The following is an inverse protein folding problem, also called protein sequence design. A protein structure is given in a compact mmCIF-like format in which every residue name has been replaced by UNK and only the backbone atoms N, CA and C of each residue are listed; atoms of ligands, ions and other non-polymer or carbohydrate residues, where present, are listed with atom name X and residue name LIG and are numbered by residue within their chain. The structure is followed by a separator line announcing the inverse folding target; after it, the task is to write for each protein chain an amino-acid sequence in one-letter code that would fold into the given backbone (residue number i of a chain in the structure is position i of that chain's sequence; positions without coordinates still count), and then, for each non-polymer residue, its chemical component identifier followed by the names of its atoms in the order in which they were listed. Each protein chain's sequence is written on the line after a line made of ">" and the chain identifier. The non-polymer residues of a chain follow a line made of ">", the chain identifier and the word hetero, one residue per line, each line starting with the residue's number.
data_IF_588553260392
#
_entry.id   IF_588553260392
#
_cell.length_a   1.000
_cell.length_b   1.000
_cell.length_c   1.000
_cell.angle_alpha   90.00
_cell.angle_beta   90.00
_cell.angle_gamma   90.00
#
_symmetry.space_group_name_H-M   'P 1'
#
loop_
_entity.id
_entity.type
_entity.pdbx_description
1 polymer ?
#
# COMPACT_ATOMS: atom_id res chain seq x y z
N UNK A 1 15.88 -10.34 -9.71
CA UNK A 1 15.05 -11.82 -10.23
C UNK A 1 13.56 -10.60 -9.14
N UNK A 2 12.90 -10.54 -10.24
CA UNK A 2 11.56 -9.74 -9.80
C UNK A 2 10.56 -10.55 -9.43
N UNK A 3 10.34 -11.28 -8.29
CA UNK A 3 9.23 -12.65 -7.99
C UNK A 3 7.94 -11.71 -8.21
N UNK A 4 7.42 -10.33 -7.96
CA UNK A 4 6.15 -10.05 -7.91
C UNK A 4 5.51 -10.62 -9.27
N UNK A 5 7.17 -9.75 -10.36
CA UNK A 5 6.59 -10.01 -12.31
C UNK A 5 6.06 -11.54 -12.04
N UNK A 6 6.66 -12.47 -11.74
CA UNK A 6 6.37 -14.37 -11.66
C UNK A 6 4.93 -14.54 -11.02
N UNK A 7 4.31 -13.96 -10.15
CA UNK A 7 3.53 -13.89 -8.93
C UNK A 7 2.16 -13.78 -9.97
N UNK A 8 2.48 -12.32 -10.86
CA UNK A 8 1.57 -11.97 -11.67
C UNK A 8 1.43 -12.83 -12.43
N UNK A 9 2.63 -13.26 -13.47
CA UNK A 9 2.69 -13.82 -14.65
C UNK A 9 2.06 -15.33 -14.41
N UNK A 10 1.95 -15.97 -13.17
CA UNK A 10 1.56 -17.50 -13.02
C UNK A 10 0.38 -17.14 -12.62
N UNK A 11 -0.19 -15.87 -12.34
CA UNK A 11 -1.86 -15.19 -11.30
C UNK A 11 -1.95 -16.41 -10.21
N UNK A 12 -1.01 -16.30 -9.09
CA UNK A 12 -0.54 -16.86 -7.64
C UNK A 12 -1.49 -16.21 -7.13
N UNK A 13 -2.79 -17.14 -6.56
CA UNK A 13 -3.44 -16.86 -5.54
C UNK A 13 -4.70 -17.30 -5.06
N UNK A 14 -4.37 -17.68 -3.61
CA UNK A 14 -4.30 -15.64 -3.34
C UNK A 14 -2.38 -15.90 -2.65
N UNK A 15 -2.12 -14.44 -2.47
CA UNK A 15 -0.90 -14.38 -1.72
C UNK A 15 -0.95 -13.96 -0.18
N UNK A 16 -0.03 -14.25 0.67
CA UNK A 16 -0.48 -13.66 1.98
C UNK A 16 0.58 -12.07 1.73
N UNK A 17 -0.07 -11.16 2.63
CA UNK A 17 0.37 -9.45 2.68
C UNK A 17 0.89 -9.33 4.26
N UNK A 18 2.19 -9.24 4.37
CA UNK A 18 2.42 -8.54 5.89
C UNK A 18 2.55 -7.04 5.52
N UNK A 19 2.66 -6.54 6.28
CA UNK A 19 2.26 -4.76 5.78
C UNK A 19 2.50 -4.07 7.51
N UNK A 20 3.69 -3.26 7.14
CA UNK A 20 3.48 -2.10 8.53
C UNK A 20 3.52 -0.91 7.51
N UNK A 21 3.31 0.28 8.41
CA UNK A 21 3.09 1.46 8.28
C UNK A 21 3.86 2.47 8.98
N UNK A 22 4.89 2.84 8.75
CA UNK A 22 5.08 4.11 9.74
C UNK A 22 4.70 5.90 9.36
N UNK A 23 4.02 6.27 10.48
CA UNK A 23 3.71 7.33 10.92
C UNK A 23 5.38 8.62 10.10
N UNK A 24 5.13 9.44 9.42
CA UNK A 24 6.45 10.36 9.88
C UNK A 24 6.23 10.26 11.22
N UNK A 25 7.88 11.31 11.75
CA UNK A 25 8.30 11.84 12.47
C UNK A 25 7.21 13.05 13.40
N UNK A 26 6.85 13.31 14.25
CA UNK A 26 6.36 14.65 14.61
C UNK A 26 7.48 14.97 15.96
N UNK A 27 7.44 16.23 15.68
CA UNK A 27 8.31 17.34 16.61
C UNK A 27 7.84 17.51 18.00
N UNK A 28 7.86 16.49 19.16
CA UNK A 28 7.81 16.84 20.55
C UNK A 28 7.81 18.23 21.08
N UNK A 29 7.72 18.13 22.54
CA UNK A 29 8.22 19.37 23.10
C UNK A 29 9.88 19.09 23.59
N UNK A 30 10.33 17.33 23.69
CA UNK A 30 11.55 16.98 24.14
C UNK A 30 12.37 16.68 22.47
N UNK A 31 11.91 17.24 21.47
CA UNK A 31 12.68 16.43 20.01
C UNK A 31 11.81 15.23 18.95
N UNK A 32 12.15 14.88 18.32
CA UNK A 32 11.18 14.25 17.38
C UNK A 32 10.95 12.72 17.80
N UNK A 33 9.99 12.55 18.29
CA UNK A 33 9.32 11.38 18.18
C UNK A 33 9.01 10.25 17.43
N UNK A 34 8.94 9.52 17.74
CA UNK A 34 8.41 8.18 16.56
C UNK A 34 7.45 7.86 17.75
N UNK A 35 6.15 7.50 16.37
CA UNK A 35 4.87 6.89 16.62
C UNK A 35 4.67 5.21 16.31
N UNK A 36 3.90 4.86 17.21
CA UNK A 36 3.62 2.92 16.71
C UNK A 36 3.56 2.93 15.51
N UNK A 37 4.22 2.00 14.54
CA UNK A 37 3.63 1.54 13.73
C UNK A 37 2.10 0.76 13.16
N UNK A 38 1.58 1.20 12.57
CA UNK A 38 0.46 0.29 12.26
C UNK A 38 0.87 -0.64 11.17
N UNK A 39 0.29 -2.38 12.10
CA UNK A 39 0.34 -2.84 11.29
C UNK A 39 -0.83 -4.18 10.46
N UNK A 40 -0.82 -4.51 9.55
CA UNK A 40 -1.71 -5.36 9.23
C UNK A 40 -1.24 -6.71 10.29
N UNK A 41 -2.54 -7.78 10.53
CA UNK A 41 -2.39 -8.84 11.29
C UNK A 41 -1.43 -9.95 10.96
N UNK A 42 -0.85 -10.71 12.01
CA UNK A 42 -0.16 -11.78 12.19
C UNK A 42 -1.08 -13.37 11.36
N UNK A 43 -0.81 -13.48 10.39
CA UNK A 43 0.07 -13.84 9.41
C UNK A 43 0.28 -13.09 8.20
N UNK A 44 -0.67 -12.49 8.16
CA UNK A 44 -0.94 -11.41 7.03
C UNK A 44 -2.42 -11.28 6.71
N UNK A 45 -2.45 -10.66 5.17
CA UNK A 45 -4.14 -10.63 4.31
C UNK A 45 -3.91 -11.67 3.39
N UNK A 46 -4.84 -12.10 2.87
CA UNK A 46 -4.78 -12.30 1.38
C UNK A 46 -5.26 -11.36 0.64
N UNK A 47 -4.45 -11.56 -0.38
CA UNK A 47 -4.30 -10.54 -1.74
C UNK A 47 -5.42 -11.67 -2.87
N UNK A 48 -6.24 -11.15 -3.91
CA UNK A 48 -6.86 -12.27 -4.62
C UNK A 48 -6.18 -11.20 -6.06
N UNK A 49 -5.98 -12.29 -6.97
CA UNK A 49 -5.75 -12.08 -8.38
C UNK A 49 -7.08 -11.24 -8.49
N UNK A 50 -6.74 -10.03 -9.95
CA UNK A 50 -7.44 -9.95 -10.61
C UNK A 50 -6.76 -9.68 -11.98
N UNK A 51 -7.35 -10.41 -12.97
CA UNK A 51 -6.98 -9.92 -14.27
C UNK A 51 -7.10 -8.91 -15.01
N UNK A 52 -6.16 -7.91 -16.32
CA UNK A 52 -6.21 -6.76 -16.68
C UNK A 52 -7.83 -7.20 -17.12
N UNK A 53 -7.96 -5.95 -17.31
CA UNK A 53 -9.22 -5.56 -18.24
C UNK A 53 -9.44 -4.53 -19.21
N UNK A 54 -10.10 -4.91 -20.39
CA UNK A 54 -10.28 -3.35 -20.98
C UNK A 54 -12.40 -3.34 -21.24
N UNK A 55 -12.48 -1.87 -20.44
CA UNK A 55 -13.51 -1.26 -20.25
C UNK A 55 -13.88 -0.50 -20.66
N UNK A 56 -14.97 -0.67 -21.52
CA UNK A 56 -15.94 0.61 -22.17
C UNK A 56 -16.30 1.77 -21.88
N UNK A 57 -15.91 3.08 -21.24
CA UNK A 57 -17.21 4.22 -20.45
C UNK A 57 -17.31 5.02 -21.01
N UNK A 58 -18.36 5.68 -21.71
CA UNK A 58 -18.83 6.87 -22.29
C UNK A 58 -18.01 6.70 -23.34
N UNK A 59 -17.99 5.48 -24.49
CA UNK A 59 -17.47 5.75 -25.72
C UNK A 59 -15.83 5.78 -25.97
N UNK A 60 -14.90 6.02 -24.67
CA UNK A 60 -13.70 5.53 -24.57
C UNK A 60 -13.28 4.11 -23.94
N UNK A 61 -12.50 3.44 -24.61
CA UNK A 61 -11.74 2.62 -24.26
C UNK A 61 -10.88 3.09 -23.31
N UNK A 62 -10.35 1.85 -21.87
CA UNK A 62 -9.54 2.23 -20.85
C UNK A 62 -9.24 0.88 -20.54
N UNK A 63 -8.18 0.22 -20.71
CA UNK A 63 -7.00 -0.97 -19.97
C UNK A 63 -6.81 -0.26 -18.90
N UNK A 64 -7.42 -1.47 -18.08
CA UNK A 64 -7.23 -1.35 -16.32
C UNK A 64 -6.44 -2.72 -16.42
N UNK A 65 -5.16 -2.28 -15.58
CA UNK A 65 -4.23 -3.19 -14.79
C UNK A 65 -4.59 -4.25 -14.28
N UNK A 66 -3.72 -5.82 -14.35
CA UNK A 66 -4.04 -6.60 -13.80
C UNK A 66 -3.52 -6.35 -12.13
N UNK A 67 -4.51 -6.40 -11.14
CA UNK A 67 -4.22 -6.26 -9.51
C UNK A 67 -4.44 -7.13 -8.72
N UNK A 68 -3.98 -7.22 -7.36
CA UNK A 68 -3.99 -7.75 -6.23
C UNK A 68 -4.30 -7.02 -5.21
N UNK A 69 -5.75 -7.55 -4.63
CA UNK A 69 -6.48 -6.85 -3.82
C UNK A 69 -6.81 -7.22 -2.38
N UNK A 70 -6.67 -6.91 -1.31
CA UNK A 70 -7.02 -7.70 -0.15
C UNK A 70 -8.03 -7.79 -0.09
N UNK A 71 -8.64 -8.68 0.64
CA UNK A 71 -9.31 -9.75 1.02
C UNK A 71 -9.39 -9.73 2.75
N UNK A 72 -10.51 -9.64 3.43
CA UNK A 72 -10.92 -9.49 4.82
C UNK A 72 -10.84 -8.38 6.07
N UNK A 73 -11.72 -8.52 6.88
CA UNK A 73 -11.39 -7.21 7.39
C UNK A 73 -9.90 -7.19 8.70
N UNK A 74 -9.99 -5.81 8.40
CA UNK A 74 -8.52 -5.60 8.76
C UNK A 74 -8.83 -5.24 10.40
N UNK A 75 -9.60 -5.94 10.58
CA UNK A 75 -10.30 -5.70 12.26
C UNK A 75 -9.32 -5.49 13.92
N UNK A 76 -8.04 -6.46 13.30
CA UNK A 76 -6.85 -6.54 14.22
C UNK A 76 -5.43 -5.79 14.11
N UNK A 77 -5.58 -4.89 14.26
CA UNK A 77 -4.30 -3.69 14.28
C UNK A 77 -4.62 -2.83 15.09
N UNK A 78 -3.26 -2.02 15.20
CA UNK A 78 -3.09 -0.50 16.05
C UNK A 78 -4.31 0.33 15.30
N UNK A 79 -5.06 0.66 16.22
CA UNK A 79 -6.40 1.74 15.80
C UNK A 79 -5.45 3.22 15.74
N UNK A 80 -6.40 3.78 14.19
CA UNK A 80 -6.16 5.15 14.10
C UNK A 80 -6.90 6.34 15.20
N UNK A 81 -6.18 7.36 15.25
CA UNK A 81 -6.51 8.03 16.47
C UNK A 81 -8.20 8.21 17.02
N UNK A 82 -9.19 7.60 15.99
CA UNK A 82 -10.20 7.83 16.12
C UNK A 82 -11.22 6.63 16.49
N UNK A 83 -10.10 5.69 17.11
CA UNK A 83 -10.43 4.14 17.05
C UNK A 83 -10.66 3.21 16.01
N UNK A 84 -10.45 3.24 14.43
CA UNK A 84 -10.83 3.12 13.36
C UNK A 84 -9.22 1.90 12.81
N UNK A 85 -9.59 1.15 12.30
CA UNK A 85 -8.33 0.21 11.62
C UNK A 85 -7.83 1.68 10.51
N UNK A 86 -6.53 1.06 10.85
CA UNK A 86 -5.75 2.37 9.71
C UNK A 86 -5.52 1.62 8.49
N UNK A 87 -5.24 0.32 8.29
CA UNK A 87 -5.37 -0.82 7.15
C UNK A 87 -7.19 -0.51 6.67
N UNK A 88 -7.65 -0.28 5.43
CA UNK A 88 -8.87 -0.32 5.20
C UNK A 88 -9.07 -1.26 3.71
N UNK A 89 -8.14 -1.21 3.09
CA UNK A 89 -7.80 -1.88 1.75
C UNK A 89 -6.22 -1.57 1.29
N UNK A 90 -5.77 -2.91 0.45
CA UNK A 90 -4.44 -2.43 -0.06
C UNK A 90 -4.51 -2.91 -1.38
N UNK A 91 -4.30 -2.38 -1.96
CA UNK A 91 -3.88 -3.29 -3.97
C UNK A 91 -2.90 -3.02 -4.42
N UNK A 92 -2.12 -4.31 -5.17
CA UNK A 92 -1.05 -3.96 -5.74
C UNK A 92 -1.45 -4.30 -7.39
N UNK A 93 -1.00 -2.98 -8.46
CA UNK A 93 -1.01 -2.87 -9.56
C UNK A 93 0.15 -3.57 -10.36
N UNK A 94 -0.18 -4.13 -11.46
CA UNK A 94 1.01 -4.61 -12.46
C UNK A 94 1.08 -3.57 -13.12
N UNK A 95 2.62 -3.39 -13.75
CA UNK A 95 2.47 -2.55 -14.65
C UNK A 95 1.62 -2.46 -15.76
N UNK A 96 1.77 -0.94 -16.47
CA UNK A 96 0.43 -0.76 -17.45
C UNK A 96 1.03 0.41 -18.22
N UNK A 97 0.75 0.58 -19.42
CA UNK A 97 0.94 1.56 -20.36
C UNK A 97 1.03 3.46 -19.32
N UNK A 98 0.31 3.41 -18.36
CA UNK A 98 -0.04 4.21 -17.92
C UNK A 98 1.06 4.53 -16.94
N UNK A 99 1.49 3.30 -16.32
CA UNK A 99 2.52 3.09 -15.38
C UNK A 99 3.67 1.85 -15.50
N UNK A 100 4.80 1.97 -15.61
CA UNK A 100 5.61 1.08 -15.96
C UNK A 100 6.26 0.32 -15.00
N UNK A 101 5.75 0.94 -13.44
CA UNK A 101 6.43 0.19 -12.43
C UNK A 101 4.69 -0.27 -11.76
N UNK A 102 5.49 -1.47 -11.15
CA UNK A 102 4.51 -1.93 -10.02
C UNK A 102 3.91 -0.23 -8.92
N UNK A 103 2.65 -0.77 -8.75
CA UNK A 103 2.12 0.47 -8.20
C UNK A 103 1.15 -0.51 -6.82
N UNK A 104 1.83 0.11 -6.03
CA UNK A 104 0.56 -0.54 -4.33
C UNK A 104 0.10 1.17 -3.96
N UNK A 105 -1.21 0.56 -3.46
CA UNK A 105 -2.25 1.72 -2.83
C UNK A 105 -2.37 1.24 -1.61
N UNK A 106 -2.68 1.71 -0.14
CA UNK A 106 -3.33 1.71 0.91
C UNK A 106 -4.38 2.88 0.91
N UNK A 107 -5.88 2.21 1.16
CA UNK A 107 -6.37 2.71 1.48
C UNK A 107 -7.29 4.02 0.02
N UNK A 108 -6.54 3.68 -0.73
CA UNK A 108 -6.49 4.84 -1.86
C UNK A 108 -5.84 6.01 -1.69
N UNK A 109 -5.54 6.06 -0.09
CA UNK A 109 -4.89 7.38 0.27
C UNK A 109 -3.49 7.48 0.19
N UNK A 110 -2.62 6.41 0.00
CA UNK A 110 -1.21 6.38 -0.06
C UNK A 110 -0.89 5.49 -1.44
N UNK A 111 -0.13 6.12 -1.95
CA UNK A 111 0.16 5.19 -3.41
C UNK A 111 1.85 5.22 -3.78
N UNK A 112 2.87 4.25 -3.75
CA UNK A 112 3.69 4.69 -4.27
C UNK A 112 4.07 3.12 -4.84
N UNK A 113 5.72 3.39 -5.43
CA UNK A 113 6.12 2.27 -6.56
C UNK A 113 7.21 1.67 -4.96
N UNK A 114 7.05 0.50 -4.94
CA UNK A 114 7.88 -0.65 -4.13
C UNK A 114 9.33 -0.54 -4.34
N UNK A 115 10.35 -0.80 -3.24
CA UNK A 115 11.38 -0.89 -3.36
C UNK A 115 11.55 -2.34 -3.35
N UNK A 116 12.04 -3.24 -3.78
CA UNK A 116 11.89 -4.56 -3.29
C UNK A 116 13.63 -4.82 -2.86
N UNK A 117 13.61 -5.71 -1.72
CA UNK A 117 15.13 -6.37 -1.24
C UNK A 117 15.96 -6.81 -2.34
N UNK A 118 17.70 -6.69 -2.57
CA UNK A 118 18.36 -6.69 -3.33
C UNK A 118 18.87 -8.39 -2.56
N UNK A 119 17.90 -8.72 -1.76
CA UNK A 119 18.64 -10.49 -1.44
C UNK A 119 17.70 -11.29 -2.06
N UNK A 120 17.00 -10.58 -3.02
CA UNK A 120 15.84 -11.75 -3.63
C UNK A 120 14.58 -11.96 -2.72
N UNK A 121 14.55 -12.04 -1.81
CA UNK A 121 13.50 -11.81 -0.20
C UNK A 121 12.19 -10.92 -1.20
N UNK A 122 10.87 -12.12 -1.00
CA UNK A 122 9.98 -11.01 -1.07
C UNK A 122 9.73 -9.87 -0.37
N UNK A 123 10.43 -9.44 0.37
CA UNK A 123 10.52 -8.59 1.03
C UNK A 123 10.52 -6.80 0.43
N UNK A 124 9.78 -5.90 0.47
CA UNK A 124 9.92 -4.41 0.13
C UNK A 124 9.83 -3.49 1.29
N UNK A 125 10.39 -2.16 0.60
CA UNK A 125 10.04 -1.08 1.08
C UNK A 125 9.17 0.76 0.34
N UNK A 126 8.19 1.39 0.43
CA UNK A 126 7.92 2.51 -0.05
C UNK A 126 7.65 3.48 0.97
N UNK A 127 7.98 5.01 0.57
CA UNK A 127 8.12 5.95 0.69
C UNK A 127 6.79 7.00 0.27
N UNK A 128 5.85 6.99 0.90
CA UNK A 128 4.72 8.02 0.22
C UNK A 128 4.16 8.86 0.97
N UNK A 129 4.38 10.47 0.65
CA UNK A 129 3.81 11.56 0.85
C UNK A 129 1.67 11.47 0.78
N UNK A 130 1.07 11.55 1.96
CA UNK A 130 -0.06 11.75 1.91
C UNK A 130 -0.56 12.35 0.75
N UNK A 131 -1.66 12.05 -0.30
CA UNK A 131 -2.49 12.93 -0.76
C UNK A 131 -2.59 14.56 -0.26
N UNK A 132 -2.61 15.77 -0.67
CA UNK A 132 -3.36 16.71 0.18
C UNK A 132 -4.84 16.76 0.28
N UNK A 133 -5.03 17.02 1.18
CA UNK A 133 -6.67 17.12 2.11
C UNK A 133 -6.58 15.43 3.17
N UNK A 134 -5.67 14.48 3.31
CA UNK A 134 -5.65 13.63 4.63
C UNK A 134 -5.58 14.88 5.89
N UNK A 135 -6.48 15.18 6.20
CA UNK A 135 -6.33 15.43 6.98
C UNK A 135 -6.20 14.99 8.80
N UNK A 136 -4.46 15.10 8.61
CA UNK A 136 -3.55 14.98 9.45
C UNK A 136 -4.42 16.12 10.28
N UNK A 137 -5.48 16.36 11.56
CA UNK A 137 -5.99 16.83 12.62
C UNK A 137 -5.01 17.37 13.04
N UNK A 138 -4.62 18.63 12.96
CA UNK A 138 -3.50 20.13 13.38
C UNK A 138 -2.61 20.86 12.53
N UNK A 139 -2.65 20.78 11.02
CA UNK A 139 -1.87 21.78 10.37
C UNK A 139 -2.81 22.10 9.12
N UNK A 140 -3.46 23.47 9.78
CA UNK A 140 -3.82 23.79 8.61
C UNK A 140 -2.89 24.47 7.16
N UNK A 141 -2.78 24.09 6.06
CA UNK A 141 -2.02 24.52 5.39
C UNK A 141 -1.97 23.31 3.42
N UNK A 142 -2.10 24.07 2.89
CA UNK A 142 -1.74 23.17 1.37
C UNK A 142 -0.69 22.49 1.15
N UNK A 143 0.15 21.74 2.65
CA UNK A 143 1.42 21.21 1.89
C UNK A 143 1.18 19.89 2.37
N UNK A 144 2.02 18.82 1.40
CA UNK A 144 2.31 17.44 1.73
C UNK A 144 2.78 17.20 2.82
N UNK A 145 1.88 16.71 3.86
CA UNK A 145 2.84 16.66 5.12
C UNK A 145 3.96 15.53 4.77
N UNK A 146 4.81 15.23 5.65
CA UNK A 146 6.49 14.68 5.64
C UNK A 146 5.80 13.12 5.24
N UNK A 147 6.58 12.29 5.04
CA UNK A 147 6.45 11.22 4.34
C UNK A 147 6.16 10.00 4.91
N UNK A 148 5.57 9.28 4.57
CA UNK A 148 5.51 7.45 5.36
C UNK A 148 6.05 6.70 4.79
N UNK A 149 6.71 5.70 5.91
CA UNK A 149 7.28 4.52 5.38
C UNK A 149 6.68 2.92 5.25
N UNK A 150 6.05 2.53 4.46
CA UNK A 150 6.10 1.44 4.03
C UNK A 150 6.82 0.06 3.75
N UNK A 151 6.69 -0.54 4.89
CA UNK A 151 7.83 -2.27 5.03
C UNK A 151 6.84 -3.44 4.54
N UNK A 152 7.12 -4.10 4.05
CA UNK A 152 5.76 -5.23 3.86
C UNK A 152 7.02 -6.94 3.29
N UNK A 153 6.56 -7.37 3.45
CA UNK A 153 6.60 -9.08 3.11
C UNK A 153 5.44 -9.72 2.06
N UNK A 154 5.65 -10.11 1.13
CA UNK A 154 4.64 -11.27 0.48
C UNK A 154 5.25 -12.69 0.69
N UNK A 155 4.23 -14.04 0.80
CA UNK A 155 4.32 -15.10 0.68
C UNK A 155 3.45 -15.75 0.15
N UNK A 156 3.51 -17.32 -0.63
CA UNK A 156 2.63 -17.64 -1.02
C UNK A 156 1.73 -18.66 0.28
#
# INVERSE_FOLDING_TARGET
>A
MNWLSEYFAQRTSPLSLSLWAHPPLVVGPDGPACREPYRLPYPGVELVYTPAETVERGGRIYALPARYDSRGTFARGALHHDGTPFFREVTIFAPSPFNRDFVMTVNGEFSFVPSFWPDGSPGFSGICAPAAGVCMSGVSGDRSGPPWLFQGYLSI
#
